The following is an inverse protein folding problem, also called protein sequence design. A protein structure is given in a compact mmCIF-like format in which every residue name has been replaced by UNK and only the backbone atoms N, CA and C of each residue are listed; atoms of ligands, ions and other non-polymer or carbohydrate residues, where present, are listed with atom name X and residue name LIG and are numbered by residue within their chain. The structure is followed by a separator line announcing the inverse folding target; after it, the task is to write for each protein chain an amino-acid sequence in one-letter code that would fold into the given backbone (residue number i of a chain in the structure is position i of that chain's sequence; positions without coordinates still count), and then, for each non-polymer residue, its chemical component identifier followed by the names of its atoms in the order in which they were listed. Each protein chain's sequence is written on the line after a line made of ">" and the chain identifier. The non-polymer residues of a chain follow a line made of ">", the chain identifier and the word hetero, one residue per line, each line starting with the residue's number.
data_IF_030575412574
#
_entry.id   IF_030575412574
#
_cell.length_a   1.000
_cell.length_b   1.000
_cell.length_c   1.000
_cell.angle_alpha   90.00
_cell.angle_beta   90.00
_cell.angle_gamma   90.00
#
_symmetry.space_group_name_H-M   'P 1'
#
loop_
_entity.id
_entity.type
_entity.pdbx_description
1 polymer ?
#
# COMPACT_ATOMS: atom_id res chain seq x y z
N UNK A 1 -8.22 9.75 -21.26
CA UNK A 1 -9.70 8.43 -20.95
C UNK A 1 -10.17 9.14 -19.65
N UNK A 2 -11.78 9.64 -19.85
CA UNK A 2 -12.57 9.34 -18.77
C UNK A 2 -11.95 9.10 -17.55
N UNK A 3 -12.06 9.79 -16.46
CA UNK A 3 -11.55 9.22 -14.74
C UNK A 3 -12.46 8.40 -14.65
N UNK A 4 -14.07 7.75 -15.14
CA UNK A 4 -15.07 6.88 -14.61
C UNK A 4 -14.40 5.63 -15.28
N UNK A 5 -13.61 5.69 -16.38
CA UNK A 5 -12.99 4.67 -16.92
C UNK A 5 -11.48 3.78 -16.62
N UNK A 6 -11.00 4.66 -15.65
CA UNK A 6 -9.99 4.39 -14.95
C UNK A 6 -10.47 2.88 -13.76
N UNK A 7 -9.23 2.16 -13.98
CA UNK A 7 -9.59 0.89 -13.26
C UNK A 7 -9.61 1.07 -11.71
N UNK A 8 -9.06 2.22 -11.26
CA UNK A 8 -8.80 2.44 -9.92
C UNK A 8 -10.06 3.67 -9.14
N UNK A 9 -11.36 3.58 -10.59
CA UNK A 9 -12.07 4.79 -9.87
C UNK A 9 -12.56 4.36 -8.64
N UNK A 10 -13.19 3.11 -8.98
CA UNK A 10 -14.31 2.39 -7.29
C UNK A 10 -13.01 2.88 -6.45
N UNK A 11 -12.12 2.85 -5.85
CA UNK A 11 -10.63 3.10 -5.30
C UNK A 11 -11.04 4.47 -5.06
N UNK A 12 -10.89 5.27 -5.98
CA UNK A 12 -11.16 7.25 -5.78
C UNK A 12 -12.87 7.14 -5.13
N UNK A 13 -13.76 6.75 -5.21
CA UNK A 13 -14.80 6.73 -5.22
C UNK A 13 -15.07 6.66 -3.61
N UNK A 14 -14.53 5.58 -3.06
CA UNK A 14 -14.48 4.94 -1.97
C UNK A 14 -13.48 6.00 -0.78
N UNK A 15 -11.73 6.03 -1.43
CA UNK A 15 -11.70 6.70 -0.63
C UNK A 15 -11.78 8.23 -0.48
N UNK A 16 -12.07 8.73 -1.55
CA UNK A 16 -13.04 10.27 -1.31
C UNK A 16 -14.43 10.07 -0.36
N UNK A 17 -15.43 8.96 -0.15
CA UNK A 17 -16.06 8.75 0.41
C UNK A 17 -15.62 8.49 1.91
N UNK A 18 -14.81 7.72 2.38
CA UNK A 18 -14.02 7.37 3.94
C UNK A 18 -13.01 8.84 4.07
N UNK A 19 -12.36 10.10 3.38
CA UNK A 19 -11.98 10.79 3.51
C UNK A 19 -13.18 12.00 3.81
N UNK A 20 -14.40 12.35 3.36
CA UNK A 20 -15.41 12.68 3.91
C UNK A 20 -15.70 12.35 5.16
N UNK A 21 -16.29 11.02 5.35
CA UNK A 21 -16.53 10.74 7.01
C UNK A 21 -15.14 11.24 8.05
N UNK A 22 -14.18 10.46 7.77
CA UNK A 22 -12.87 11.02 8.48
C UNK A 22 -13.23 12.96 8.76
N UNK A 23 -13.24 13.72 7.64
CA UNK A 23 -13.43 15.09 7.66
C UNK A 23 -14.87 15.38 8.44
N UNK A 24 -15.71 14.73 8.24
CA UNK A 24 -16.81 14.74 9.32
C UNK A 24 -16.94 14.66 10.91
N UNK A 25 -16.04 13.78 11.11
CA UNK A 25 -16.32 13.25 12.73
C UNK A 25 -14.55 14.40 12.91
N UNK A 26 -13.80 14.68 12.30
CA UNK A 26 -12.89 15.47 13.32
C UNK A 26 -13.30 16.77 13.26
N UNK A 27 -14.24 17.64 12.38
CA UNK A 27 -14.66 18.79 12.56
C UNK A 27 -15.97 18.81 13.83
N UNK A 28 -16.55 17.19 13.78
CA UNK A 28 -17.57 17.06 15.10
C UNK A 28 -16.58 17.31 16.38
N UNK A 29 -15.62 16.50 16.66
CA UNK A 29 -14.80 16.82 17.42
C UNK A 29 -14.29 17.99 17.65
N UNK A 30 -13.72 18.69 16.89
CA UNK A 30 -13.40 19.92 17.02
C UNK A 30 -14.32 20.97 17.44
N UNK A 31 -15.81 20.88 17.38
CA UNK A 31 -16.99 21.66 18.08
C UNK A 31 -17.30 20.96 18.94
N UNK A 32 -16.90 19.85 19.47
CA UNK A 32 -17.99 19.27 20.83
C UNK A 32 -16.81 19.19 22.25
N UNK A 33 -15.08 19.69 21.41
CA UNK A 33 -14.37 18.98 22.04
C UNK A 33 -14.00 17.87 23.29
N UNK A 34 -13.57 17.84 23.99
CA UNK A 34 -12.79 16.76 24.88
C UNK A 34 -11.68 15.85 23.98
N UNK A 35 -11.75 14.60 24.84
CA UNK A 35 -10.79 13.44 24.89
C UNK A 35 -11.20 12.49 24.08
N UNK A 36 -10.23 11.92 23.30
CA UNK A 36 -10.42 10.48 23.13
C UNK A 36 -9.72 9.36 24.13
N UNK A 37 -10.31 8.47 24.59
CA UNK A 37 -9.69 7.52 25.34
C UNK A 37 -9.06 6.38 24.59
N UNK A 38 -7.51 6.44 24.70
CA UNK A 38 -6.66 5.58 23.93
C UNK A 38 -5.99 4.47 24.68
N UNK A 39 -5.33 3.12 23.93
CA UNK A 39 -4.53 2.53 24.62
C UNK A 39 -3.33 3.60 25.43
N UNK A 40 -2.87 4.31 25.13
CA UNK A 40 -1.53 5.11 25.51
C UNK A 40 -2.04 6.23 26.40
N UNK A 41 -3.50 6.91 27.07
CA UNK A 41 -4.54 7.66 27.68
C UNK A 41 -5.01 8.43 26.91
N UNK A 42 -5.93 9.51 27.61
CA UNK A 42 -6.58 10.32 26.90
C UNK A 42 -5.76 11.47 25.81
N UNK A 43 -6.36 11.28 24.53
CA UNK A 43 -5.64 12.52 23.55
C UNK A 43 -6.65 13.40 23.59
N UNK A 44 -6.48 14.57 23.01
CA UNK A 44 -6.89 16.02 22.84
C UNK A 44 -6.82 15.89 21.06
N UNK A 45 -7.38 16.44 20.46
CA UNK A 45 -7.41 16.92 19.24
C UNK A 45 -5.69 17.47 18.82
N UNK A 46 -5.46 18.26 19.47
CA UNK A 46 -4.22 19.26 19.43
C UNK A 46 -2.97 18.21 19.70
N UNK A 47 -3.48 17.16 20.48
CA UNK A 47 -2.31 16.32 20.89
C UNK A 47 -2.15 15.20 19.61
N UNK A 48 -3.40 14.37 19.10
CA UNK A 48 -3.49 13.89 17.56
C UNK A 48 -3.01 14.57 16.63
N UNK A 49 -3.32 15.90 16.18
CA UNK A 49 -2.79 16.50 15.44
C UNK A 49 -0.92 16.70 15.54
N UNK A 50 -0.37 16.59 16.85
CA UNK A 50 0.98 16.93 16.93
C UNK A 50 1.53 15.36 16.11
N UNK A 51 0.61 14.05 16.71
CA UNK A 51 1.18 13.36 16.44
C UNK A 51 1.30 12.63 15.19
N UNK A 52 0.29 12.86 14.10
CA UNK A 52 -0.17 13.33 12.72
C UNK A 52 1.34 14.14 12.07
N UNK A 53 1.54 15.07 12.42
CA UNK A 53 3.17 16.00 12.50
C UNK A 53 4.34 15.08 12.67
N UNK A 54 4.20 14.64 13.99
CA UNK A 54 5.24 13.58 13.88
C UNK A 54 5.43 12.28 13.08
N UNK A 55 4.60 11.99 12.73
CA UNK A 55 4.61 11.07 11.94
C UNK A 55 4.95 11.37 10.10
N UNK A 56 4.41 12.64 9.56
CA UNK A 56 4.56 12.92 8.44
C UNK A 56 6.36 13.42 8.74
N UNK A 57 6.51 14.30 9.65
CA UNK A 57 7.74 14.31 9.75
C UNK A 57 9.11 13.05 9.67
N UNK A 58 8.60 11.94 10.47
CA UNK A 58 9.34 10.95 10.05
C UNK A 58 8.95 10.24 8.52
N UNK A 59 8.21 10.32 7.81
CA UNK A 59 8.09 9.93 6.22
C UNK A 59 8.60 10.60 5.81
N UNK A 60 8.43 12.38 6.01
CA UNK A 60 9.93 13.40 5.27
C UNK A 60 11.29 12.56 5.44
N UNK A 61 12.02 12.47 6.89
CA UNK A 61 12.96 11.71 6.45
C UNK A 61 12.91 10.48 5.98
N UNK A 62 12.46 9.42 6.10
CA UNK A 62 11.95 8.26 5.49
C UNK A 62 12.64 8.09 4.12
N UNK A 63 11.42 9.32 3.25
CA UNK A 63 11.55 9.59 1.78
C UNK A 63 13.22 10.24 1.43
N UNK A 64 13.32 11.10 2.34
CA UNK A 64 14.91 11.91 2.17
C UNK A 64 16.17 10.66 2.03
N UNK A 65 15.84 9.15 2.70
CA UNK A 65 16.86 8.45 2.58
C UNK A 65 16.47 7.50 0.84
N UNK A 66 15.19 7.62 1.08
CA UNK A 66 14.57 6.62 -0.28
C UNK A 66 14.86 7.56 -1.52
N UNK A 67 15.15 9.33 -1.73
CA UNK A 67 15.33 10.13 -2.66
C UNK A 67 16.69 10.24 -2.63
N UNK A 68 17.60 9.66 -1.85
CA UNK A 68 19.41 10.10 -2.10
C UNK A 68 19.63 8.89 -2.05
N UNK A 69 19.44 7.75 -1.97
CA UNK A 69 19.84 6.53 -2.26
C UNK A 69 19.52 5.78 -3.99
N UNK A 70 18.00 5.96 -4.06
CA UNK A 70 17.59 5.57 -5.27
C UNK A 70 17.63 6.43 -6.27
N UNK A 71 18.34 6.43 -7.21
CA UNK A 71 18.33 7.50 -8.82
C UNK A 71 16.72 7.61 -9.29
N UNK A 72 15.79 6.58 -9.13
CA UNK A 72 14.67 6.25 -9.52
C UNK A 72 13.82 7.44 -9.15
N UNK A 73 13.44 7.44 -7.93
CA UNK A 73 12.80 7.85 -6.67
C UNK A 73 12.90 9.37 -7.06
N UNK A 74 14.35 9.92 -7.05
CA UNK A 74 14.41 11.04 -7.62
C UNK A 74 14.36 11.80 -9.09
N UNK A 75 14.32 10.68 -10.41
CA UNK A 75 13.66 10.99 -11.38
C UNK A 75 12.33 11.15 -11.34
N UNK A 76 11.24 10.26 -10.64
CA UNK A 76 10.17 10.28 -10.65
C UNK A 76 9.66 11.10 -9.58
N UNK A 77 10.38 12.10 -8.92
CA UNK A 77 9.88 13.30 -8.28
C UNK A 77 9.18 12.80 -7.05
N UNK A 78 9.68 11.63 -6.68
CA UNK A 78 8.40 10.36 -5.65
C UNK A 78 7.37 10.48 -5.79
N UNK A 79 7.04 10.61 -6.76
CA UNK A 79 5.38 10.68 -8.10
C UNK A 79 5.01 9.33 -8.55
N UNK A 80 5.98 8.14 -7.97
CA UNK A 80 6.06 6.54 -8.86
C UNK A 80 4.64 6.21 -7.64
N UNK A 81 3.55 6.09 -8.51
CA UNK A 81 2.36 5.93 -7.92
C UNK A 81 1.84 4.41 -8.84
N UNK A 82 2.20 3.04 -8.34
CA UNK A 82 1.62 1.95 -9.17
C UNK A 82 0.26 1.58 -8.76
N UNK A 83 -0.80 0.76 -9.66
CA UNK A 83 -1.62 0.92 -9.43
C UNK A 83 -1.83 -0.25 -8.40
N UNK A 84 -2.54 -0.26 -7.08
CA UNK A 84 -2.91 -1.05 -5.73
C UNK A 84 -2.16 -0.26 -4.66
N UNK A 85 -1.17 0.68 -4.66
CA UNK A 85 -0.26 1.81 -3.93
C UNK A 85 -0.81 2.46 -3.42
N UNK A 86 -1.86 2.92 -3.68
CA UNK A 86 -3.03 4.40 -3.14
C UNK A 86 -4.04 3.84 -2.27
N UNK A 87 -3.84 2.89 -1.17
CA UNK A 87 -4.52 2.20 -0.72
C UNK A 87 -5.23 3.17 0.35
N UNK A 88 -6.03 3.84 0.37
CA UNK A 88 -6.37 4.93 1.84
C UNK A 88 -7.19 4.33 2.58
N UNK A 89 -6.43 4.48 4.17
CA UNK A 89 -7.19 3.37 5.58
C UNK A 89 -7.24 4.47 5.97
N UNK A 90 -8.00 4.32 7.50
CA UNK A 90 -8.51 4.47 8.01
C UNK A 90 -7.79 5.66 9.06
N UNK A 91 -6.83 5.93 9.00
CA UNK A 91 -5.42 6.87 9.28
C UNK A 91 -5.24 7.69 8.35
N UNK A 92 -5.03 7.31 7.09
CA UNK A 92 -5.09 8.24 6.00
C UNK A 92 -6.28 9.52 5.75
N UNK A 93 -7.38 9.10 6.16
CA UNK A 93 -8.45 10.21 6.21
C UNK A 93 -8.52 10.85 7.37
N UNK A 94 -8.02 10.38 8.83
CA UNK A 94 -7.78 11.25 10.10
C UNK A 94 -6.85 12.25 10.19
N UNK A 95 -5.62 11.28 9.32
CA UNK A 95 -4.44 12.52 9.01
C UNK A 95 -4.67 13.51 8.52
N UNK A 96 -5.62 13.43 7.19
CA UNK A 96 -5.95 14.64 6.05
C UNK A 96 -7.25 15.45 6.61
N UNK A 97 -7.71 14.90 7.74
CA UNK A 97 -8.55 15.79 8.56
C UNK A 97 -7.82 16.62 9.45
N UNK A 98 -7.04 15.98 9.92
CA UNK A 98 -6.71 16.71 11.18
C UNK A 98 -4.92 17.63 10.90
N UNK A 99 -4.80 17.44 9.81
CA UNK A 99 -3.99 18.27 9.23
C UNK A 99 -4.50 19.22 8.12
N UNK A 100 -5.92 19.39 8.18
CA UNK A 100 -6.28 20.23 7.07
C UNK A 100 -5.96 20.66 5.54
N UNK A 101 -5.76 18.87 5.22
CA UNK A 101 -5.02 18.89 3.95
C UNK A 101 -6.62 18.15 3.18
N UNK A 102 -6.42 19.01 1.83
CA UNK A 102 -7.84 18.23 1.25
C UNK A 102 -7.46 16.77 0.20
N UNK A 103 -8.96 16.07 0.16
CA UNK A 103 -8.96 14.32 -0.49
C UNK A 103 -8.30 14.97 -2.08
N UNK A 104 -7.60 14.95 -2.57
CA UNK A 104 -7.05 15.05 -4.26
C UNK A 104 -8.30 15.37 -5.16
N UNK A 105 -8.69 16.57 -5.81
CA UNK A 105 -9.39 16.57 -6.79
C UNK A 105 -8.63 16.34 -8.03
N UNK A 106 -9.21 15.38 -8.56
CA UNK A 106 -9.00 14.38 -10.63
C UNK A 106 -9.39 15.40 -11.25
N UNK A 107 -8.91 15.29 -12.22
CA UNK A 107 -9.87 16.01 -13.69
C UNK A 107 -10.68 14.68 -13.83
N UNK A 108 -11.78 15.53 -14.76
CA UNK A 108 -12.29 14.49 -15.56
C UNK A 108 -11.62 13.74 -16.54
N UNK A 109 -10.59 13.95 -17.26
CA UNK A 109 -9.70 13.18 -17.85
C UNK A 109 -8.32 13.26 -16.70
N UNK A 110 -8.14 11.39 -17.19
CA UNK A 110 -6.46 10.97 -16.15
C UNK A 110 -5.74 10.57 -17.30
N UNK A 111 -4.27 10.19 -16.78
CA UNK A 111 -3.45 9.66 -17.45
C UNK A 111 -3.96 8.38 -17.42
N UNK A 112 -3.92 7.31 -18.48
CA UNK A 112 -4.46 5.92 -19.06
C UNK A 112 -3.15 5.08 -19.39
N UNK A 113 -2.44 4.61 -18.47
CA UNK A 113 -1.29 3.65 -18.70
C UNK A 113 -1.98 2.70 -17.68
N UNK A 114 -1.46 1.06 -18.50
CA UNK A 114 -1.71 0.00 -17.04
C UNK A 114 -0.47 0.22 -16.56
N UNK A 115 -1.11 0.11 -14.91
CA UNK A 115 -0.19 -0.36 -13.73
C UNK A 115 0.17 1.60 -13.22
N UNK A 116 -0.30 2.47 -13.29
CA UNK A 116 -0.07 3.97 -13.48
C UNK A 116 -1.26 3.99 -12.25
N UNK A 117 -1.23 4.28 -10.77
CA UNK A 117 -2.24 4.55 -9.68
C UNK A 117 -3.10 5.79 -10.30
N UNK A 118 -4.40 5.94 -10.20
CA UNK A 118 -5.51 7.26 -10.46
C UNK A 118 -4.86 8.58 -9.75
N UNK A 119 -3.86 9.03 -9.32
CA UNK A 119 -3.54 9.58 -8.35
C UNK A 119 -2.25 10.15 -8.89
N UNK A 120 -1.90 9.55 -10.30
CA UNK A 120 -0.66 10.17 -10.90
C UNK A 120 -1.25 11.29 -12.08
N UNK A 121 -0.88 12.47 -11.83
CA UNK A 121 -1.81 13.65 -12.75
C UNK A 121 -0.53 14.49 -13.32
N UNK A 122 -0.59 14.52 -14.78
CA UNK A 122 0.93 15.29 -15.51
C UNK A 122 2.59 15.01 -14.84
N UNK A 123 2.26 13.63 -14.95
CA UNK A 123 3.78 12.95 -14.16
C UNK A 123 3.95 13.65 -12.49
N UNK A 124 2.91 13.63 -12.18
CA UNK A 124 2.79 14.09 -10.40
C UNK A 124 2.07 13.32 -9.59
N UNK A 125 2.12 12.88 -8.49
CA UNK A 125 0.97 12.46 -7.27
C UNK A 125 0.47 13.83 -6.92
N UNK A 126 -0.66 13.62 -7.06
CA UNK A 126 -2.48 14.49 -6.71
C UNK A 126 -2.37 14.35 -5.61
N UNK A 127 -1.65 13.36 -4.51
CA UNK A 127 -1.92 13.47 -3.35
C UNK A 127 -0.96 14.39 -2.18
N UNK A 128 -1.55 15.49 -1.92
CA UNK A 128 -0.60 16.71 -1.38
C UNK A 128 0.99 16.34 -0.06
N UNK A 129 2.03 17.07 -0.67
CA UNK A 129 3.21 16.66 0.23
C UNK A 129 3.20 16.63 1.49
N UNK A 130 2.33 17.33 1.93
CA UNK A 130 1.93 17.13 3.57
C UNK A 130 1.68 15.79 4.02
N UNK A 131 0.64 14.86 3.06
CA UNK A 131 0.33 13.76 3.88
C UNK A 131 -0.02 12.77 2.43
N UNK A 132 0.39 11.80 2.49
CA UNK A 132 0.13 10.65 1.02
C UNK A 132 -0.45 9.68 2.04
N UNK A 133 -1.18 8.65 2.06
CA UNK A 133 -1.28 7.42 2.20
C UNK A 133 -0.37 6.41 2.11
N UNK A 134 -0.18 5.93 3.66
CA UNK A 134 0.79 5.39 4.36
C UNK A 134 1.69 4.25 3.49
N UNK A 135 0.48 3.40 2.63
CA UNK A 135 1.91 2.41 1.68
C UNK A 135 2.00 3.34 0.59
N UNK A 136 1.85 4.40 0.09
CA UNK A 136 2.11 5.27 -0.92
C UNK A 136 3.34 6.09 -0.29
N UNK A 137 3.47 6.44 0.97
CA UNK A 137 4.81 7.11 2.09
C UNK A 137 5.61 5.84 2.37
N UNK A 138 5.50 4.91 2.50
CA UNK A 138 6.32 3.99 2.37
C UNK A 138 7.09 3.22 1.31
N UNK A 139 6.29 2.98 0.00
CA UNK A 139 6.64 2.65 -1.14
C UNK A 139 7.98 3.51 -1.68
N UNK A 140 8.45 2.36 -2.53
CA UNK A 140 9.49 3.09 -3.36
C UNK A 140 9.42 1.81 -4.62
N UNK A 141 10.18 2.81 -5.36
CA UNK A 141 9.89 2.07 -7.07
C UNK A 141 11.54 1.56 -7.01
N UNK A 142 11.47 -0.23 -7.70
CA UNK A 142 12.59 -0.48 -7.79
C UNK A 142 13.01 -0.40 -9.66
N UNK A 143 12.17 0.18 -10.09
CA UNK A 143 12.61 0.34 -11.45
C UNK A 143 11.51 -0.31 -11.97
N UNK A 144 11.27 -0.17 -13.88
CA UNK A 144 10.47 -0.91 -14.36
C UNK A 144 11.36 -1.48 -15.69
N UNK A 145 11.49 -2.80 -16.28
CA UNK A 145 12.86 -2.91 -16.99
C UNK A 145 13.59 -3.69 -17.10
N UNK A 146 14.84 -3.37 -17.91
CA UNK A 146 16.08 -3.41 -17.52
C UNK A 146 16.95 -3.53 -16.86
N UNK A 147 16.74 -2.57 -15.58
CA UNK A 147 17.39 -3.25 -14.61
C UNK A 147 16.70 -3.66 -12.99
N UNK A 148 16.95 -4.75 -13.38
CA UNK A 148 16.34 -5.84 -11.87
C UNK A 148 17.32 -5.64 -11.27
N UNK A 149 16.90 -5.08 -10.12
CA UNK A 149 17.80 -5.35 -8.41
C UNK A 149 17.40 -6.68 -7.95
N UNK A 150 17.96 -7.36 -8.16
CA UNK A 150 17.88 -8.86 -6.95
C UNK A 150 17.71 -7.83 -6.01
N UNK A 151 16.80 -9.00 -4.90
CA UNK A 151 16.56 -8.65 -3.72
C UNK A 151 17.57 -9.19 -2.64
N UNK A 152 19.33 -9.42 -3.66
CA UNK A 152 19.97 -9.88 -2.45
C UNK A 152 21.15 -8.87 -2.96
N UNK A 153 20.84 -7.85 -3.83
CA UNK A 153 21.60 -6.27 -3.90
C UNK A 153 22.05 -6.15 -2.42
N UNK A 154 23.67 -5.76 -2.22
CA UNK A 154 23.73 -5.28 -0.99
C UNK A 154 23.23 -3.71 -0.94
N UNK A 155 22.74 -3.34 -2.26
CA UNK A 155 21.71 -1.65 -1.95
C UNK A 155 20.75 -1.93 -0.98
N UNK A 156 19.81 -2.95 -1.04
CA UNK A 156 19.15 -2.71 -0.17
C UNK A 156 19.22 -2.84 1.35
N UNK A 157 20.74 -3.59 1.83
CA UNK A 157 20.41 -4.23 3.33
C UNK A 157 21.33 -2.12 3.20
N UNK A 158 22.14 -1.44 2.43
CA UNK A 158 22.43 0.16 2.82
C UNK A 158 20.95 0.87 2.71
N UNK A 159 19.92 0.74 2.24
CA UNK A 159 19.01 1.32 2.27
C UNK A 159 17.62 0.80 3.80
N UNK A 160 18.40 -0.49 3.79
CA UNK A 160 17.33 -0.60 4.63
C UNK A 160 18.10 -0.58 6.20
N UNK A 161 19.29 -0.01 6.41
CA UNK A 161 19.97 0.75 7.72
C UNK A 161 19.80 1.61 7.82
N UNK A 162 20.20 2.79 6.09
CA UNK A 162 19.42 4.07 6.95
C UNK A 162 18.05 4.39 6.94
N UNK A 163 17.19 3.77 6.30
CA UNK A 163 16.06 3.95 6.90
C UNK A 163 15.55 3.50 7.87
N UNK A 164 16.55 2.70 8.86
CA UNK A 164 16.48 1.99 10.16
C UNK A 164 17.15 3.20 11.14
N UNK A 165 17.72 4.00 10.68
CA UNK A 165 18.21 4.95 11.33
C UNK A 165 17.27 6.32 10.91
N UNK A 166 16.57 6.22 10.10
CA UNK A 166 15.74 7.55 10.22
C UNK A 166 14.18 7.43 11.08
N UNK A 167 14.00 6.10 10.96
CA UNK A 167 12.59 5.27 11.87
C UNK A 167 13.49 5.74 13.32
N UNK A 168 14.63 5.42 13.52
CA UNK A 168 15.37 5.56 15.28
C UNK A 168 14.82 7.07 15.72
N UNK A 169 15.62 7.97 14.83
CA UNK A 169 15.46 9.35 15.16
C UNK A 169 13.96 10.18 15.12
N UNK A 170 13.12 9.68 14.41
CA UNK A 170 11.77 10.42 13.62
C UNK A 170 10.64 9.11 14.63
N UNK A 171 10.79 8.23 14.74
CA UNK A 171 9.59 7.23 15.08
C UNK A 171 8.98 8.05 16.32
N UNK A 172 7.71 8.49 16.16
CA UNK A 172 6.73 8.80 17.17
C UNK A 172 6.96 8.32 18.95
N UNK A 173 7.45 9.28 19.87
CA UNK A 173 7.14 8.46 21.16
C UNK A 173 6.18 7.32 21.64
N UNK A 174 4.63 7.75 20.95
CA UNK A 174 4.07 6.61 21.73
C UNK A 174 4.23 5.30 20.68
N UNK A 175 4.71 5.30 19.39
CA UNK A 175 4.89 4.42 18.41
C UNK A 175 6.39 3.61 18.75
N UNK A 176 7.06 3.87 19.90
CA UNK A 176 8.16 2.83 20.14
C UNK A 176 8.20 1.81 20.85
N UNK A 177 7.34 1.48 21.52
CA UNK A 177 6.75 0.18 21.87
C UNK A 177 7.43 -0.81 20.69
N UNK A 178 6.58 -0.31 19.30
CA UNK A 178 6.73 -1.41 17.75
C UNK A 178 8.07 -1.20 16.80
N UNK A 179 9.08 0.24 17.79
CA UNK A 179 9.96 -0.22 17.26
C UNK A 179 10.66 -1.18 16.57
N UNK A 180 11.04 -2.27 17.59
CA UNK A 180 11.87 -3.29 16.74
C UNK A 180 11.26 -4.42 15.66
N UNK A 181 9.41 -4.49 16.01
CA UNK A 181 8.88 -5.00 14.68
C UNK A 181 9.06 -4.13 13.32
N UNK A 182 8.44 -2.99 13.59
CA UNK A 182 9.02 -1.98 12.35
C UNK A 182 9.85 -1.72 11.67
N UNK A 183 11.26 -2.05 12.61
CA UNK A 183 13.02 -2.02 12.20
C UNK A 183 12.63 -3.53 11.01
N UNK A 184 12.24 -4.54 11.33
CA UNK A 184 12.35 -6.16 11.06
C UNK A 184 11.49 -5.94 10.03
N UNK A 185 10.36 -5.00 9.56
CA UNK A 185 9.59 -5.40 8.43
C UNK A 185 10.04 -3.98 7.81
N UNK A 186 10.93 -3.24 7.54
CA UNK A 186 11.84 -2.58 7.05
C UNK A 186 12.26 -2.97 5.31
N UNK A 187 12.80 -3.92 4.91
CA UNK A 187 13.08 -4.83 4.00
C UNK A 187 11.82 -4.85 3.23
N UNK A 188 10.40 -5.31 4.08
CA UNK A 188 9.38 -5.14 2.35
C UNK A 188 8.59 -3.52 3.04
N UNK A 189 8.49 -3.11 2.07
CA UNK A 189 7.96 -1.57 2.63
C UNK A 189 6.09 -1.79 2.71
N UNK A 190 5.38 -2.96 1.93
CA UNK A 190 4.28 -3.19 2.51
C UNK A 190 3.85 -3.59 4.18
N UNK A 191 4.95 -4.69 4.39
CA UNK A 191 5.03 -5.12 5.82
C UNK A 191 5.20 -4.08 6.43
N UNK A 192 5.64 -3.04 6.35
CA UNK A 192 6.41 -1.88 6.90
C UNK A 192 4.90 -1.00 7.46
N UNK A 193 4.53 -0.63 6.21
CA UNK A 193 3.20 -0.18 5.94
C UNK A 193 1.86 -0.58 7.13
N UNK A 194 1.53 -1.88 6.80
CA UNK A 194 0.87 -2.52 7.26
C UNK A 194 0.90 -2.83 8.90
N UNK A 195 2.29 -3.16 9.06
CA UNK A 195 2.56 -3.03 10.66
C UNK A 195 2.21 -1.62 11.12
N UNK A 196 2.83 -0.39 10.58
CA UNK A 196 2.69 0.72 10.93
C UNK A 196 1.16 0.88 11.45
N UNK A 197 0.36 0.82 10.25
CA UNK A 197 -1.26 1.45 10.41
C UNK A 197 -1.79 -0.14 11.47
N UNK A 198 -1.36 -0.80 12.00
CA UNK A 198 -1.43 -1.77 12.72
C UNK A 198 -1.71 -0.93 14.14
N UNK A 199 -0.49 -0.22 14.55
CA UNK A 199 0.33 -0.19 15.49
C UNK A 199 -0.90 1.57 15.80
N UNK A 200 -0.80 1.98 14.62
CA UNK A 200 -1.45 3.54 15.01
C UNK A 200 -3.39 2.95 15.04
N UNK A 201 -3.60 2.07 14.44
CA UNK A 201 -5.02 1.52 15.02
C UNK A 201 -5.05 1.63 16.16
N UNK A 202 -4.43 0.42 16.72
CA UNK A 202 -4.37 -0.21 18.37
C UNK A 202 -4.04 1.05 19.50
N UNK A 203 -3.18 1.97 18.43
CA UNK A 203 -3.06 3.47 19.86
C UNK A 203 -4.01 4.75 19.29
N UNK A 204 -4.45 4.49 17.92
CA UNK A 204 -5.70 5.72 18.32
C UNK A 204 -6.90 5.45 17.31
N UNK A 205 -7.06 5.18 15.86
CA UNK A 205 -7.85 5.21 15.04
C UNK A 205 -9.24 4.06 15.46
N UNK A 206 -8.66 2.82 15.96
CA UNK A 206 -10.02 2.15 16.53
C UNK A 206 -10.46 3.31 17.37
N UNK A 207 -10.04 3.76 19.08
CA UNK A 207 -10.38 4.36 19.86
C UNK A 207 -11.65 5.81 19.25
N UNK A 208 -10.76 6.07 18.15
CA UNK A 208 -11.35 7.54 17.32
C UNK A 208 -12.89 6.43 16.43
N UNK A 209 -12.55 5.50 16.16
CA UNK A 209 -14.14 5.17 15.64
C UNK A 209 -14.88 4.62 16.74
N UNK A 210 -14.55 4.16 17.66
CA UNK A 210 -15.60 3.69 18.76
C UNK A 210 -16.24 5.21 19.20
N UNK A 211 -15.52 6.53 19.71
CA UNK A 211 -16.42 7.68 19.91
C UNK A 211 -17.23 8.08 18.80
N UNK A 212 -16.66 8.14 17.24
CA UNK A 212 -17.34 8.36 16.22
C UNK A 212 -17.91 7.39 15.11
N UNK A 213 -18.90 6.46 15.70
CA UNK A 213 -19.26 5.42 14.77
C UNK A 213 -19.32 5.42 13.40
N UNK A 214 -19.54 6.66 12.90
CA UNK A 214 -19.78 7.00 11.38
C UNK A 214 -18.36 7.01 10.59
N UNK A 215 -17.26 7.01 11.34
CA UNK A 215 -16.45 6.79 10.73
C UNK A 215 -15.91 5.27 10.28
N UNK A 216 -16.62 3.96 10.90
CA UNK A 216 -16.76 2.65 10.43
C UNK A 216 -17.44 3.13 8.70
N UNK A 217 -16.96 2.45 7.62
CA UNK A 217 -17.61 2.50 6.74
C UNK A 217 -18.89 1.35 6.97
N UNK A 218 -19.92 1.13 6.40
CA UNK A 218 -20.23 0.25 5.98
C UNK A 218 -20.17 -0.28 4.68
N UNK A 219 -19.04 -1.07 5.42
CA UNK A 219 -17.94 -2.21 4.48
C UNK A 219 -19.49 -3.54 3.78
N UNK A 220 -20.05 -3.03 2.97
CA UNK A 220 -20.60 -4.10 2.22
C UNK A 220 -19.44 -4.57 1.78
N UNK A 221 -19.59 -6.32 2.41
CA UNK A 221 -18.36 -7.30 2.11
C UNK A 221 -18.12 -7.43 0.26
N UNK A 222 -17.37 -6.64 -0.23
CA UNK A 222 -16.75 -6.73 -1.54
C UNK A 222 -15.69 -8.10 -1.29
N UNK A 223 -16.48 -9.32 -2.12
CA UNK A 223 -15.40 -10.17 -2.23
C UNK A 223 -13.89 -9.47 -2.95
N UNK A 224 -13.16 -9.28 -2.08
CA UNK A 224 -12.19 -8.81 -3.24
C UNK A 224 -11.40 -9.95 -3.92
N UNK A 225 -11.42 -9.94 -5.60
CA UNK A 225 -11.31 -11.00 -6.07
C UNK A 225 -9.52 -11.44 -5.99
N UNK A 226 -8.70 -10.19 -5.77
CA UNK A 226 -7.38 -10.24 -5.29
C UNK A 226 -7.45 -11.70 -4.18
N UNK A 227 -8.15 -10.91 -3.21
CA UNK A 227 -8.03 -12.05 -1.68
C UNK A 227 -8.68 -13.87 -2.61
N UNK A 228 -9.80 -13.89 -2.87
CA UNK A 228 -9.87 -15.63 -3.71
C UNK A 228 -8.62 -15.88 -4.75
N UNK A 229 -8.19 -15.53 -5.35
CA UNK A 229 -6.72 -15.95 -5.70
C UNK A 229 -5.39 -16.24 -5.14
N UNK A 230 -5.62 -15.23 -4.01
CA UNK A 230 -4.63 -15.32 -2.95
C UNK A 230 -4.60 -16.63 -2.68
N UNK A 231 -5.92 -16.81 -2.07
CA UNK A 231 -5.85 -18.18 -1.62
C UNK A 231 -5.89 -19.54 -2.18
N UNK A 232 -6.61 -19.21 -3.55
CA UNK A 232 -5.80 -20.47 -4.35
C UNK A 232 -4.21 -20.58 -4.29
N UNK A 233 -3.59 -19.61 -4.58
CA UNK A 233 -1.83 -19.13 -4.79
C UNK A 233 -1.72 -20.34 -3.41
N UNK A 234 -1.93 -20.10 -2.28
CA UNK A 234 -1.66 -20.29 -0.57
C UNK A 234 -1.94 -21.78 -0.77
N UNK A 235 -3.25 -22.47 -1.46
CA UNK A 235 -3.81 -23.79 -1.47
C UNK A 235 -2.72 -24.55 -2.50
N UNK A 236 -2.77 -24.23 -3.66
CA UNK A 236 -1.43 -24.94 -4.78
C UNK A 236 -0.17 -24.85 -4.11
N UNK A 237 0.28 -23.72 -3.11
CA UNK A 237 1.06 -23.95 -2.53
C UNK A 237 1.59 -24.96 -1.45
N UNK A 238 0.75 -25.22 -0.76
CA UNK A 238 0.63 -26.62 0.03
C UNK A 238 1.02 -27.78 -0.43
N UNK A 239 -0.33 -28.06 -1.64
CA UNK A 239 -0.34 -29.30 -2.41
C UNK A 239 1.01 -29.69 -2.93
N UNK A 240 1.69 -28.22 -3.66
CA UNK A 240 3.21 -28.91 -4.11
C UNK A 240 4.31 -28.91 -3.53
N UNK A 241 3.90 -28.84 -1.90
CA UNK A 241 4.84 -28.87 -0.77
C UNK A 241 4.88 -30.29 -0.28
N UNK A 242 3.24 -31.01 -0.62
CA UNK A 242 3.32 -32.35 -0.35
C UNK A 242 3.60 -33.32 -1.57
N UNK A 243 3.92 -32.61 -2.85
CA UNK A 243 4.40 -33.33 -4.00
C UNK A 243 5.80 -33.74 -3.88
N UNK A 244 5.90 -35.42 -4.31
CA UNK A 244 7.62 -35.76 -4.64
C UNK A 244 7.95 -35.57 -5.71
N UNK A 245 9.69 -34.90 -5.54
CA UNK A 245 9.99 -34.41 -6.84
C UNK A 245 10.69 -33.18 -6.85
N UNK A 246 11.45 -32.84 -8.19
CA UNK A 246 11.88 -31.26 -8.09
C UNK A 246 10.29 -30.21 -8.06
N UNK A 247 10.47 -29.74 -7.19
CA UNK A 247 9.13 -28.92 -7.23
C UNK A 247 9.32 -27.17 -7.54
N UNK A 248 10.77 -26.50 -6.90
CA UNK A 248 11.98 -25.45 -7.07
C UNK A 248 10.77 -24.41 -7.75
N UNK A 249 11.14 -24.61 -9.00
CA UNK A 249 10.62 -23.89 -9.86
C UNK A 249 8.94 -23.52 -9.95
N UNK A 250 8.12 -24.23 -9.78
CA UNK A 250 6.58 -24.54 -9.41
C UNK A 250 6.68 -23.27 -7.99
N UNK A 251 7.05 -23.85 -6.87
CA UNK A 251 7.16 -22.86 -5.70
C UNK A 251 7.60 -21.12 -6.36
N UNK A 252 8.56 -21.02 -6.91
CA UNK A 252 8.73 -20.19 -7.07
C UNK A 252 7.92 -19.11 -8.09
N UNK A 253 7.63 -19.89 -9.14
CA UNK A 253 6.14 -19.46 -10.01
C UNK A 253 5.12 -19.04 -9.37
N UNK A 254 4.57 -19.48 -7.87
CA UNK A 254 3.66 -19.38 -7.26
C UNK A 254 3.71 -17.70 -6.65
N UNK A 255 5.00 -18.00 -6.02
CA UNK A 255 5.75 -16.67 -4.90
C UNK A 255 5.26 -15.50 -6.04
N UNK A 256 6.32 -15.82 -7.32
CA UNK A 256 5.87 -14.93 -8.47
C UNK A 256 4.64 -14.42 -8.94
N UNK A 257 3.42 -15.45 -8.62
CA UNK A 257 1.81 -14.85 -8.84
C UNK A 257 1.27 -14.31 -8.01
N UNK A 258 1.57 -14.84 -6.62
CA UNK A 258 1.00 -13.38 -5.49
C UNK A 258 1.54 -12.77 -5.58
N UNK A 259 3.06 -12.32 -5.76
CA UNK A 259 3.51 -10.87 -6.40
C UNK A 259 2.22 -10.09 -7.30
N UNK A 260 2.49 -10.70 -8.38
CA UNK A 260 1.82 -10.03 -9.55
C UNK A 260 -0.17 -9.98 -8.92
N UNK A 261 -0.20 -10.50 -8.14
CA UNK A 261 -1.73 -10.20 -7.62
C UNK A 261 -2.07 -9.42 -7.17
N UNK A 262 -0.85 -8.77 -5.89
CA UNK A 262 -0.36 -7.96 -5.40
C UNK A 262 0.03 -6.67 -5.66
N UNK A 263 0.59 -6.21 -7.61
CA UNK A 263 0.60 -5.55 -8.38
C UNK A 263 1.98 -5.53 -8.49
N UNK A 264 2.55 -6.32 -8.58
CA UNK A 264 3.85 -6.60 -8.62
C UNK A 264 4.79 -7.47 -9.20
N UNK A 265 5.50 -7.76 -10.16
CA UNK A 265 6.67 -6.40 -10.54
C UNK A 265 5.19 -5.94 -11.15
N UNK A 266 6.17 -4.63 -11.93
CA UNK A 266 4.95 -3.67 -12.66
C UNK A 266 5.30 -4.47 -14.36
N UNK A 267 5.83 -4.76 -14.98
CA UNK A 267 5.67 -5.63 -15.75
C UNK A 267 4.97 -7.35 -15.45
N UNK A 268 3.53 -7.54 -14.80
CA UNK A 268 3.09 -8.81 -14.55
C UNK A 268 2.39 -9.62 -15.74
N UNK A 269 1.79 -8.57 -16.40
CA UNK A 269 0.97 -9.23 -17.98
C UNK A 269 2.48 -9.81 -18.81
N UNK A 270 3.95 -9.14 -18.72
CA UNK A 270 4.79 -9.88 -19.59
C UNK A 270 5.07 -11.08 -18.66
N UNK A 271 5.77 -11.54 -17.28
CA UNK A 271 5.85 -12.34 -16.49
C UNK A 271 4.53 -13.27 -16.81
N UNK A 272 3.38 -13.37 -17.19
CA UNK A 272 1.70 -13.82 -17.02
C UNK A 272 1.82 -14.57 -18.35
N UNK A 273 2.53 -13.82 -19.30
CA UNK A 273 3.05 -14.55 -21.13
C UNK A 273 4.03 -15.78 -21.17
N UNK A 274 5.41 -15.28 -20.25
CA UNK A 274 6.08 -16.19 -20.12
C UNK A 274 5.52 -17.52 -19.10
N UNK A 275 4.99 -17.50 -18.26
CA UNK A 275 4.74 -18.21 -17.25
C UNK A 275 3.45 -19.13 -18.06
N UNK A 276 2.45 -19.03 -18.49
CA UNK A 276 1.65 -19.49 -19.61
C UNK A 276 2.36 -20.35 -20.50
N UNK A 277 3.65 -19.40 -21.38
CA UNK A 277 4.47 -20.62 -21.92
C UNK A 277 4.97 -21.58 -21.27
N UNK A 278 5.57 -21.54 -20.14
CA UNK A 278 6.05 -22.77 -19.54
C UNK A 278 5.32 -24.15 -19.01
N UNK A 279 4.08 -23.96 -18.60
CA UNK A 279 2.76 -24.47 -18.30
C UNK A 279 2.27 -25.09 -19.27
N UNK A 280 2.48 -24.57 -21.00
CA UNK A 280 1.44 -25.17 -22.24
C UNK A 280 1.20 -26.67 -21.92
N UNK A 281 2.78 -27.38 -22.15
CA UNK A 281 2.68 -28.66 -22.22
C UNK A 281 2.38 -30.12 -21.94
N UNK A 282 1.54 -29.74 -20.60
CA UNK A 282 1.80 -30.53 -19.88
C UNK A 282 0.13 -30.69 -18.83
N UNK A 283 -0.49 -32.14 -19.07
CA UNK A 283 -1.89 -32.30 -18.20
C UNK A 283 -1.71 -31.64 -16.95
N UNK A 284 -0.95 -31.86 -15.70
CA UNK A 284 -0.25 -32.13 -14.63
C UNK A 284 -0.44 -30.61 -14.04
N UNK A 285 0.13 -29.66 -15.24
CA UNK A 285 -0.05 -28.55 -15.06
C UNK A 285 -1.41 -27.28 -14.91
N UNK A 286 -2.11 -27.98 -15.29
CA UNK A 286 -3.63 -27.52 -15.40
C UNK A 286 -4.03 -26.52 -13.94
N UNK A 287 -3.77 -27.09 -12.95
CA UNK A 287 -4.33 -26.30 -11.74
C UNK A 287 -3.12 -24.80 -12.05
N UNK A 288 -1.84 -24.58 -12.17
CA UNK A 288 -1.29 -23.06 -12.62
C UNK A 288 -2.02 -22.61 -13.62
N UNK A 289 -1.81 -23.26 -14.62
CA UNK A 289 -2.91 -22.23 -15.92
C UNK A 289 -3.55 -21.91 -15.53
N UNK A 290 -4.94 -22.58 -14.98
CA UNK A 290 -6.37 -21.70 -14.49
C UNK A 290 -5.89 -20.80 -13.85
N UNK A 291 -5.16 -20.75 -12.51
CA UNK A 291 -4.46 -19.48 -11.81
C UNK A 291 -3.85 -18.20 -12.56
N UNK A 292 -2.96 -19.13 -13.57
CA UNK A 292 -2.47 -17.55 -14.57
C UNK A 292 -3.70 -16.97 -15.67
N UNK A 293 -4.24 -17.74 -15.75
CA UNK A 293 -5.65 -17.21 -16.37
C UNK A 293 -6.72 -16.37 -15.69
N UNK A 294 -7.14 -17.16 -14.50
CA UNK A 294 -7.69 -15.93 -13.47
C UNK A 294 -6.99 -14.88 -13.62
N UNK A 295 -5.45 -14.74 -13.21
CA UNK A 295 -5.18 -13.76 -12.85
C UNK A 295 -4.95 -12.89 -14.28
N UNK A 296 -4.85 -13.18 -15.43
CA UNK A 296 -4.79 -12.21 -16.21
C UNK A 296 -6.39 -11.62 -16.45
N UNK A 297 -7.23 -12.26 -16.60
CA UNK A 297 -8.54 -12.41 -16.65
C UNK A 297 -9.54 -10.83 -15.35
N UNK A 298 -8.67 -11.30 -14.47
CA UNK A 298 -8.77 -9.91 -13.41
C UNK A 298 -7.69 -8.84 -13.40
N UNK A 299 -6.86 -8.96 -14.29
CA UNK A 299 -5.50 -7.82 -14.47
C UNK A 299 -6.70 -6.93 -15.73
N UNK A 300 -7.19 -7.91 -17.03
CA UNK A 300 -7.57 -7.65 -18.17
C UNK A 300 -8.99 -6.91 -17.39
N UNK A 301 -9.57 -7.44 -16.12
CA UNK A 301 -10.81 -6.45 -16.41
C UNK A 301 -10.71 -5.11 -15.40
N UNK A 302 -8.97 -4.92 -15.14
CA UNK A 302 -8.53 -4.00 -14.23
C UNK A 302 -7.97 -2.76 -15.09
N UNK A 303 -8.30 -3.32 -16.55
CA UNK A 303 -7.48 -2.54 -17.35
C UNK A 303 -8.44 -2.12 -18.21
#
# INVERSE_FOLDING_TARGET
>A
MEIGEHVEYGLYLRDGALARGCGTAVARWQVEGGVVETAVGPWTMAQARQFFLALQEMFQAYNRVLWQAFPYCRQCGGGCCVVGASDMRLLDGVALALLAEPFPALSAQVTNRPGICIYLVDNRCAWPSTWRPLKCAAFYCLGSGQWELDARDERYGRITHRLAGALDEYLPEVLRPYAAALREALPDPIAFADLLDTAVDEIFTQALAARFPDLSPAVEPQTDPAAEILAQIAKLSEQVWQMSGDTAQYLADLEMLEWIVLGRPGNGMKLLVEMDGRYADKSHNQPMRQLIRAIRSSTSQRS
#
